data_IF_042367430744
#
_entry.id   IF_042367430744
#
_cell.length_a   1.000
_cell.length_b   1.000
_cell.length_c   1.000
_cell.angle_alpha   90.00
_cell.angle_beta   90.00
_cell.angle_gamma   90.00
#
_symmetry.space_group_name_H-M   'P 1'
#
loop_
_entity.id
_entity.type
_entity.pdbx_description
1 polymer ?
#
# COMPACT_ATOMS: atom_id res chain seq x y z
N UNK A 1 39.65 -47.91 16.10
CA UNK A 1 38.44 -46.59 16.56
C UNK A 1 38.29 -46.38 14.80
N UNK A 2 37.11 -45.72 14.74
CA UNK A 2 36.64 -44.51 13.64
C UNK A 2 34.98 -45.05 13.79
N UNK A 3 34.40 -44.39 14.65
CA UNK A 3 32.85 -44.24 14.96
C UNK A 3 32.39 -42.35 14.08
N UNK A 4 32.41 -42.81 12.81
CA UNK A 4 31.63 -41.35 12.56
C UNK A 4 30.18 -41.64 12.39
N UNK A 5 29.53 -41.00 13.35
CA UNK A 5 27.81 -41.48 13.11
C UNK A 5 27.34 -39.82 13.64
N UNK A 6 27.01 -38.83 12.70
CA UNK A 6 26.36 -37.52 12.88
C UNK A 6 26.16 -37.33 11.78
N UNK A 7 24.18 -37.15 11.77
CA UNK A 7 23.47 -36.51 10.99
C UNK A 7 21.76 -36.88 11.48
N UNK A 8 21.92 -35.30 12.28
CA UNK A 8 20.72 -35.29 13.09
C UNK A 8 20.30 -33.94 11.92
N UNK A 9 19.42 -34.59 11.25
CA UNK A 9 18.75 -33.35 9.83
C UNK A 9 17.92 -31.91 10.48
N UNK A 10 19.03 -30.85 10.14
CA UNK A 10 18.26 -29.44 9.98
C UNK A 10 18.42 -28.69 8.47
N UNK A 11 17.63 -28.06 8.39
CA UNK A 11 17.88 -27.25 7.03
C UNK A 11 17.12 -25.67 7.10
N UNK A 12 18.18 -24.75 7.01
CA UNK A 12 17.85 -23.05 7.06
C UNK A 12 17.99 -22.43 6.01
N UNK A 13 16.73 -22.28 5.30
CA UNK A 13 16.92 -21.68 3.51
C UNK A 13 16.56 -20.06 4.22
N UNK A 14 17.72 -18.71 3.83
CA UNK A 14 17.26 -17.58 3.97
C UNK A 14 17.36 -16.71 2.91
N UNK A 15 16.44 -15.84 2.59
CA UNK A 15 16.80 -15.42 1.17
C UNK A 15 16.34 -13.49 1.37
N UNK A 16 16.92 -12.98 0.87
CA UNK A 16 16.21 -11.68 1.24
C UNK A 16 16.42 -11.12 -0.31
N UNK A 17 15.20 -10.01 -0.55
CA UNK A 17 14.63 -9.53 -2.36
C UNK A 17 15.12 -8.15 -2.14
N UNK A 18 16.03 -7.06 -2.61
CA UNK A 18 16.27 -6.23 -2.13
C UNK A 18 15.94 -5.35 -4.00
N UNK A 19 14.79 -4.27 -3.81
CA UNK A 19 14.55 -3.47 -5.17
C UNK A 19 14.52 -2.45 -5.35
N UNK A 20 15.45 -1.45 -5.96
CA UNK A 20 15.05 0.17 -5.79
C UNK A 20 14.48 1.21 -7.11
N UNK A 21 13.57 1.86 -7.45
CA UNK A 21 14.02 2.42 -8.31
C UNK A 21 13.62 4.03 -7.90
N UNK A 22 14.43 4.71 -8.50
CA UNK A 22 13.87 5.86 -8.26
C UNK A 22 14.02 7.09 -9.70
N UNK A 23 13.11 7.95 -9.04
CA UNK A 23 12.89 8.76 -10.66
C UNK A 23 13.75 9.76 -10.54
N UNK A 24 14.67 9.80 -11.43
CA UNK A 24 15.54 10.69 -12.22
C UNK A 24 14.87 11.86 -12.92
N UNK A 25 14.96 13.21 -12.19
CA UNK A 25 14.91 14.13 -12.94
C UNK A 25 15.03 14.72 -13.93
N UNK A 26 14.32 15.04 -15.44
CA UNK A 26 15.25 16.22 -16.30
C UNK A 26 14.99 17.34 -15.52
N UNK A 27 16.08 17.90 -16.09
CA UNK A 27 15.75 19.63 -15.86
C UNK A 27 16.56 20.31 -16.90
N UNK A 28 15.35 21.01 -17.38
CA UNK A 28 15.14 22.72 -18.76
C UNK A 28 15.09 23.74 -17.41
N UNK A 29 16.16 24.42 -18.39
CA UNK A 29 16.26 25.90 -17.30
C UNK A 29 16.64 27.30 -18.66
N UNK A 30 16.16 28.12 -18.71
CA UNK A 30 15.95 28.83 -19.55
C UNK A 30 15.41 30.52 -18.91
N UNK A 31 15.82 31.43 -20.23
CA UNK A 31 14.84 32.67 -19.17
C UNK A 31 13.70 32.73 -20.28
N UNK A 32 13.80 32.21 -21.14
CA UNK A 32 12.25 32.29 -22.02
C UNK A 32 12.09 30.27 -22.65
N UNK A 33 11.08 30.06 -22.02
CA UNK A 33 11.09 28.55 -22.66
C UNK A 33 9.50 28.28 -23.15
N UNK A 34 9.57 28.00 -24.76
CA UNK A 34 8.24 27.65 -25.42
C UNK A 34 8.72 26.10 -25.84
N UNK A 35 7.67 25.33 -25.65
CA UNK A 35 7.52 23.97 -25.39
C UNK A 35 6.11 24.11 -26.66
N UNK A 36 6.55 23.19 -28.19
CA UNK A 36 5.34 24.11 -29.02
C UNK A 36 4.94 22.24 -29.81
N UNK A 37 3.86 21.88 -29.34
CA UNK A 37 3.50 20.24 -30.66
C UNK A 37 2.88 20.69 -31.75
N UNK A 38 2.97 20.00 -32.60
CA UNK A 38 2.00 20.52 -34.12
C UNK A 38 0.89 19.48 -34.24
N UNK A 39 0.63 18.00 -33.27
CA UNK A 39 0.35 17.05 -33.69
C UNK A 39 -0.05 16.14 -32.10
N UNK A 40 0.31 16.20 -31.30
CA UNK A 40 0.43 15.26 -30.53
C UNK A 40 0.25 15.96 -28.75
N UNK A 41 0.46 15.33 -27.74
CA UNK A 41 0.58 15.68 -26.43
C UNK A 41 1.82 16.53 -26.10
N UNK A 42 1.86 17.62 -24.85
CA UNK A 42 3.12 17.71 -23.92
C UNK A 42 2.94 16.71 -22.85
N UNK A 43 4.17 15.95 -22.37
CA UNK A 43 4.44 15.20 -21.17
C UNK A 43 5.40 15.37 -20.63
N UNK A 44 5.00 15.66 -19.04
CA UNK A 44 6.16 16.05 -18.08
C UNK A 44 5.94 15.43 -16.87
N UNK A 45 7.26 13.91 -16.88
CA UNK A 45 6.94 13.17 -15.56
C UNK A 45 7.98 13.49 -14.69
N UNK A 46 7.84 13.20 -13.49
CA UNK A 46 8.62 13.59 -12.12
C UNK A 46 9.88 14.53 -12.58
N UNK A 47 9.79 15.74 -13.52
CA UNK A 47 10.71 16.55 -13.86
C UNK A 47 10.47 18.05 -13.71
N UNK A 48 11.69 18.73 -13.80
CA UNK A 48 11.89 20.40 -13.15
C UNK A 48 11.85 21.09 -14.57
N UNK A 49 10.94 22.40 -14.81
CA UNK A 49 10.83 23.01 -15.95
C UNK A 49 11.14 24.50 -15.33
N UNK A 50 12.18 25.30 -15.45
CA UNK A 50 12.46 26.73 -15.21
C UNK A 50 12.29 27.64 -15.74
N UNK A 51 11.82 28.48 -15.87
CA UNK A 51 12.31 28.99 -17.14
C UNK A 51 11.44 31.27 -16.30
N UNK A 52 12.80 31.43 -16.02
CA UNK A 52 13.02 32.44 -15.58
C UNK A 52 12.30 34.16 -15.52
N UNK A 53 11.73 33.81 -17.26
CA UNK A 53 10.40 35.12 -17.15
C UNK A 53 9.10 34.25 -17.90
N UNK A 54 9.52 34.06 -18.79
CA UNK A 54 7.78 33.01 -19.51
C UNK A 54 8.21 31.28 -19.58
N UNK A 55 7.38 30.69 -19.17
CA UNK A 55 6.98 29.50 -19.92
C UNK A 55 6.14 29.22 -20.63
N UNK A 56 5.57 28.71 -21.53
CA UNK A 56 4.92 28.96 -22.62
C UNK A 56 4.84 27.14 -22.74
N UNK A 57 3.67 26.34 -22.44
CA UNK A 57 3.60 25.15 -23.16
C UNK A 57 2.10 25.08 -24.21
N UNK A 58 2.43 24.95 -25.60
CA UNK A 58 1.29 24.67 -26.34
C UNK A 58 1.11 23.40 -26.51
N UNK A 59 0.00 22.80 -26.40
CA UNK A 59 0.02 21.60 -27.14
C UNK A 59 -1.34 21.12 -28.23
N UNK A 60 -0.85 20.57 -29.10
CA UNK A 60 -2.06 20.35 -30.30
C UNK A 60 -2.76 19.52 -29.42
N UNK A 61 -2.67 18.67 -28.81
CA UNK A 61 -3.47 17.73 -27.77
C UNK A 61 -3.74 18.20 -26.51
N UNK A 62 -3.31 17.01 -25.81
CA UNK A 62 -3.18 17.19 -24.06
C UNK A 62 -1.55 17.78 -23.43
N UNK A 63 -1.96 18.59 -22.43
CA UNK A 63 -0.98 19.05 -21.57
C UNK A 63 -1.18 17.98 -20.03
N UNK A 64 0.33 16.90 -20.33
CA UNK A 64 0.10 15.65 -19.30
C UNK A 64 1.57 16.21 -18.22
N UNK A 65 1.18 16.39 -17.03
CA UNK A 65 2.35 17.24 -15.85
C UNK A 65 1.72 15.90 -14.76
N UNK A 66 2.86 14.98 -14.80
CA UNK A 66 2.16 14.28 -13.99
C UNK A 66 3.93 13.75 -12.90
N UNK A 67 3.44 13.40 -11.81
CA UNK A 67 4.41 12.95 -10.37
C UNK A 67 5.30 12.04 -11.20
N UNK A 68 6.64 12.18 -10.85
CA UNK A 68 7.30 10.80 -10.93
C UNK A 68 7.38 9.68 -9.80
N UNK A 69 7.96 8.80 -9.47
CA UNK A 69 7.65 8.04 -8.93
C UNK A 69 8.81 7.36 -7.88
N UNK A 70 9.64 7.22 -6.53
CA UNK A 70 10.48 6.88 -6.20
C UNK A 70 9.79 4.91 -5.56
N UNK A 71 10.51 4.06 -5.80
CA UNK A 71 9.88 2.42 -5.29
C UNK A 71 11.16 1.79 -4.25
N UNK A 72 10.51 0.88 -3.58
CA UNK A 72 11.37 -0.03 -3.00
C UNK A 72 10.74 -0.96 -2.50
N UNK A 73 11.11 -2.37 -2.78
CA UNK A 73 10.94 -3.28 -1.75
C UNK A 73 12.10 -4.18 -1.19
N UNK A 74 11.21 -4.28 -0.14
CA UNK A 74 12.51 -5.24 0.73
C UNK A 74 11.58 -6.08 1.60
N UNK A 75 12.07 -7.60 0.79
CA UNK A 75 11.50 -8.49 1.37
C UNK A 75 12.53 -9.67 1.95
N UNK A 76 12.48 -10.40 3.31
CA UNK A 76 13.25 -11.27 3.90
C UNK A 76 12.36 -12.58 3.66
N UNK A 77 12.43 -13.48 3.30
CA UNK A 77 12.33 -15.14 3.44
C UNK A 77 13.16 -15.94 4.31
N UNK A 78 12.76 -16.09 5.52
CA UNK A 78 13.60 -17.38 6.63
C UNK A 78 12.31 -18.16 6.95
N UNK A 79 13.03 -19.49 5.89
CA UNK A 79 13.10 -21.13 6.94
C UNK A 79 13.22 -21.55 6.95
N UNK A 80 13.14 -22.20 8.35
CA UNK A 80 13.65 -23.35 9.88
C UNK A 80 13.34 -24.38 9.33
N UNK A 81 14.02 -25.83 9.31
CA UNK A 81 13.37 -26.64 9.47
C UNK A 81 14.58 -27.53 10.13
N UNK A 82 13.91 -27.96 11.30
CA UNK A 82 14.72 -29.46 12.18
C UNK A 82 14.14 -30.36 12.45
N UNK A 83 14.41 -31.62 13.08
CA UNK A 83 14.42 -32.94 13.47
C UNK A 83 15.55 -33.22 14.16
N UNK A 84 15.27 -33.64 15.57
CA UNK A 84 16.30 -34.14 16.43
C UNK A 84 15.78 -35.41 17.77
N UNK A 85 16.63 -36.22 17.34
CA UNK A 85 16.44 -37.10 18.92
C UNK A 85 18.11 -37.50 18.87
N UNK A 86 18.64 -37.19 20.44
CA UNK A 86 19.65 -37.38 20.56
C UNK A 86 19.84 -37.94 22.06
N UNK A 87 19.57 -39.07 22.40
CA UNK A 87 20.29 -40.26 23.22
C UNK A 87 20.29 -39.90 24.60
N UNK A 88 19.86 -38.47 25.17
CA UNK A 88 20.65 -38.08 26.36
C UNK A 88 19.03 -37.09 27.14
N UNK A 89 19.79 -37.59 28.73
CA UNK A 89 18.63 -35.94 29.62
C UNK A 89 19.41 -34.93 29.03
N UNK A 90 18.35 -33.94 28.60
CA UNK A 90 18.37 -32.53 28.23
C UNK A 90 18.54 -32.42 26.80
N UNK A 91 17.83 -32.95 25.93
CA UNK A 91 17.41 -32.93 24.42
C UNK A 91 16.60 -32.17 23.56
N UNK A 92 16.76 -31.22 22.82
CA UNK A 92 15.96 -30.71 21.95
C UNK A 92 14.51 -30.88 20.80
N UNK A 93 14.43 -30.63 19.73
CA UNK A 93 12.57 -30.66 19.46
C UNK A 93 13.10 -31.91 18.27
N UNK A 94 11.68 -32.21 18.55
CA UNK A 94 11.46 -33.68 17.30
C UNK A 94 10.81 -33.42 16.16
N UNK A 95 10.51 -32.07 15.62
CA UNK A 95 10.12 -31.27 14.49
C UNK A 95 9.94 -30.23 15.34
N UNK A 96 10.69 -28.94 14.21
CA UNK A 96 10.04 -27.81 14.22
C UNK A 96 10.17 -26.57 12.97
N UNK A 97 9.09 -26.53 12.50
CA UNK A 97 8.92 -25.99 10.86
C UNK A 97 8.42 -24.63 11.23
N UNK A 98 9.83 -23.48 10.86
CA UNK A 98 9.38 -21.98 11.24
C UNK A 98 9.75 -21.43 9.27
N UNK A 99 8.66 -20.45 8.83
CA UNK A 99 8.65 -20.07 8.34
C UNK A 99 8.01 -18.53 8.06
N UNK A 100 9.02 -17.69 8.00
CA UNK A 100 8.95 -16.04 8.35
C UNK A 100 8.73 -15.52 7.07
N UNK A 101 7.75 -15.22 6.55
CA UNK A 101 8.33 -14.16 5.14
C UNK A 101 7.88 -12.62 5.74
N UNK A 102 8.53 -11.75 5.60
CA UNK A 102 8.49 -10.47 6.05
C UNK A 102 8.69 -9.52 4.71
N UNK A 103 8.14 -8.52 4.40
CA UNK A 103 8.00 -7.72 2.91
C UNK A 103 7.58 -6.65 3.73
N UNK A 104 8.41 -5.32 2.55
CA UNK A 104 7.55 -4.00 2.87
C UNK A 104 7.76 -3.31 1.13
N UNK A 105 6.92 -3.02 0.44
CA UNK A 105 6.77 -2.16 -0.57
C UNK A 105 6.50 -0.68 -0.14
N UNK A 106 7.31 0.07 -1.28
CA UNK A 106 7.24 1.25 -0.76
C UNK A 106 6.95 2.47 -2.09
N UNK A 107 6.25 3.24 -2.25
CA UNK A 107 5.88 4.06 -3.08
C UNK A 107 5.71 5.48 -3.05
N UNK A 108 6.47 6.11 -3.39
CA UNK A 108 6.82 8.18 -2.99
C UNK A 108 6.83 8.92 -4.48
N UNK A 109 5.66 9.57 -4.67
CA UNK A 109 5.09 10.60 -5.79
C UNK A 109 6.37 11.51 -5.14
N UNK A 110 7.18 12.21 -6.88
CA UNK A 110 7.75 13.18 -6.99
C UNK A 110 7.44 13.88 -7.66
N UNK A 111 7.02 15.56 -6.94
CA UNK A 111 6.49 16.32 -7.97
C UNK A 111 6.67 16.43 -9.67
N UNK A 112 6.54 16.92 -10.35
CA UNK A 112 6.75 17.38 -11.62
C UNK A 112 6.59 19.17 -11.29
N UNK A 113 8.05 19.90 -11.20
CA UNK A 113 8.19 21.21 -10.93
C UNK A 113 7.80 22.10 -12.49
N UNK A 114 7.28 23.17 -12.07
CA UNK A 114 7.27 24.34 -13.55
C UNK A 114 7.07 25.67 -12.73
N UNK A 115 8.64 26.40 -12.84
CA UNK A 115 8.42 27.37 -12.33
C UNK A 115 8.95 28.59 -13.54
N UNK A 116 8.60 29.89 -13.28
CA UNK A 116 8.56 31.17 -13.88
C UNK A 116 7.99 32.26 -13.47
N UNK A 117 8.24 33.52 -14.47
CA UNK A 117 7.60 34.62 -13.89
C UNK A 117 5.81 34.85 -14.28
N UNK A 118 5.96 34.15 -15.30
CA UNK A 118 4.90 33.99 -16.34
C UNK A 118 4.99 32.52 -17.03
N UNK A 119 3.94 31.62 -16.65
CA UNK A 119 3.68 30.08 -16.96
C UNK A 119 2.46 30.41 -18.14
N UNK A 120 2.35 29.59 -19.19
CA UNK A 120 0.85 29.65 -20.03
C UNK A 120 0.77 28.49 -20.38
N UNK A 121 -0.23 27.68 -20.17
CA UNK A 121 -0.45 26.14 -20.59
C UNK A 121 -1.62 26.66 -21.34
N UNK A 122 -1.48 26.25 -22.60
CA UNK A 122 -2.70 26.10 -23.93
C UNK A 122 -2.66 24.78 -24.58
N UNK A 123 -3.71 24.06 -23.91
CA UNK A 123 -4.11 22.80 -24.55
C UNK A 123 -5.57 22.40 -25.45
N UNK A 124 -5.19 21.66 -26.69
CA UNK A 124 -6.68 21.87 -27.48
C UNK A 124 -7.50 21.12 -27.00
N UNK A 125 -7.23 19.62 -26.43
CA UNK A 125 -8.06 19.20 -25.24
C UNK A 125 -7.69 19.44 -24.04
N UNK A 126 -7.13 18.68 -23.22
CA UNK A 126 -6.86 18.74 -21.89
C UNK A 126 -5.46 18.98 -21.09
N UNK A 127 -5.92 19.95 -20.06
CA UNK A 127 -4.41 20.11 -18.96
C UNK A 127 -5.00 18.88 -17.68
N UNK A 128 -3.99 18.42 -17.86
CA UNK A 128 -4.18 17.02 -16.53
C UNK A 128 -2.81 17.58 -15.50
N UNK A 129 -2.65 17.86 -14.69
CA UNK A 129 -2.11 17.71 -13.53
C UNK A 129 -2.21 16.90 -12.43
N UNK A 130 -1.35 16.06 -12.23
CA UNK A 130 -1.44 15.42 -11.33
C UNK A 130 -0.11 15.14 -10.00
N UNK A 131 0.28 15.40 -8.91
CA UNK A 131 1.15 15.70 -8.01
C UNK A 131 2.31 16.23 -8.87
N UNK A 132 2.00 17.72 -8.77
CA UNK A 132 2.70 18.80 -9.56
C UNK A 132 3.06 19.78 -8.39
N UNK A 133 3.96 21.09 -8.76
CA UNK A 133 4.20 22.11 -8.31
C UNK A 133 4.53 23.23 -9.56
N UNK A 134 3.55 23.80 -9.43
CA UNK A 134 3.29 24.94 -10.14
C UNK A 134 3.66 26.19 -9.62
N UNK A 135 4.45 26.67 -9.93
CA UNK A 135 4.55 28.35 -9.19
C UNK A 135 5.16 29.10 -10.16
N UNK A 136 4.48 30.41 -9.97
CA UNK A 136 4.46 31.91 -10.89
C UNK A 136 5.03 32.76 -10.05
N UNK A 137 6.16 33.78 -10.11
CA UNK A 137 6.40 34.67 -9.35
C UNK A 137 4.95 35.62 -9.78
N UNK A 138 4.41 36.23 -11.10
CA UNK A 138 3.68 36.90 -11.65
C UNK A 138 2.38 36.04 -11.79
N UNK A 139 2.13 35.60 -12.66
CA UNK A 139 0.59 34.76 -13.45
C UNK A 139 1.15 33.48 -13.83
N UNK A 140 -0.07 32.51 -13.64
CA UNK A 140 -0.53 30.79 -14.41
C UNK A 140 -1.72 31.73 -15.32
N UNK A 141 -1.53 31.54 -16.42
CA UNK A 141 -2.79 31.13 -17.26
C UNK A 141 -2.42 29.85 -17.92
N UNK A 142 -3.80 29.32 -18.60
CA UNK A 142 -4.28 28.12 -19.11
C UNK A 142 -5.89 28.18 -20.06
N UNK A 143 -5.27 27.47 -21.14
CA UNK A 143 -6.81 27.43 -22.06
C UNK A 143 -6.62 25.83 -22.31
N UNK A 144 -7.95 25.61 -22.30
CA UNK A 144 -8.34 23.40 -22.55
C UNK A 144 -9.52 23.60 -23.04
N UNK A 145 -10.15 22.11 -23.55
CA UNK A 145 -11.25 21.84 -23.05
C UNK A 145 -11.83 21.66 -21.49
N UNK A 146 -10.92 20.93 -20.66
CA UNK A 146 -10.97 20.58 -19.59
C UNK A 146 -9.75 20.90 -18.99
N UNK A 147 -9.47 21.12 -17.58
CA UNK A 147 -8.56 21.26 -16.81
C UNK A 147 -8.60 20.30 -15.64
N UNK A 148 -7.97 19.45 -15.50
CA UNK A 148 -7.96 18.33 -14.01
C UNK A 148 -6.41 18.68 -13.28
N UNK A 149 -6.60 19.04 -11.84
CA UNK A 149 -5.79 19.19 -11.16
C UNK A 149 -6.08 18.10 -9.95
N UNK A 150 -5.39 17.07 -9.43
CA UNK A 150 -5.61 15.93 -8.72
C UNK A 150 -4.12 15.85 -7.69
N UNK A 151 -4.80 15.45 -6.67
CA UNK A 151 -3.38 14.91 -5.71
C UNK A 151 -3.29 13.61 -6.07
N UNK A 152 -1.91 12.89 -5.81
CA UNK A 152 -1.47 11.45 -5.98
C UNK A 152 -0.87 11.13 -4.89
N UNK A 153 -0.84 9.43 -4.40
CA UNK A 153 -0.57 8.86 -3.44
C UNK A 153 0.43 8.25 -3.16
N UNK A 154 0.94 7.85 -2.19
CA UNK A 154 2.21 7.71 -1.35
C UNK A 154 1.56 5.98 -0.68
N UNK A 155 2.51 5.36 -1.17
CA UNK A 155 2.09 3.77 -0.68
C UNK A 155 2.93 3.49 0.59
N UNK A 156 2.82 2.62 1.67
CA UNK A 156 3.71 2.32 2.37
C UNK A 156 2.81 0.75 2.80
N UNK A 157 3.56 -0.47 2.17
CA UNK A 157 2.89 -1.69 2.55
C UNK A 157 3.66 -2.76 3.46
N UNK A 158 3.33 -2.91 4.45
CA UNK A 158 4.22 -3.84 5.21
C UNK A 158 2.98 -4.98 4.75
N UNK A 159 3.50 -6.52 4.69
CA UNK A 159 3.06 -8.09 4.88
C UNK A 159 3.76 -8.88 5.33
N UNK A 160 3.28 -9.47 6.11
CA UNK A 160 4.31 -10.45 7.16
C UNK A 160 3.45 -12.20 6.90
N UNK A 161 4.47 -12.87 6.80
CA UNK A 161 3.43 -14.66 7.20
C UNK A 161 4.17 -15.19 8.25
N UNK A 162 3.28 -15.26 9.28
CA UNK A 162 4.40 -15.94 9.75
C UNK A 162 3.81 -17.67 10.02
N UNK A 163 4.26 -18.77 9.88
CA UNK A 163 3.78 -19.84 10.16
C UNK A 163 4.86 -20.79 11.14
N UNK A 164 4.19 -21.18 12.48
CA UNK A 164 4.59 -21.65 13.16
C UNK A 164 3.83 -23.90 13.49
N UNK A 165 5.23 -24.65 13.34
CA UNK A 165 4.66 -25.48 13.51
C UNK A 165 5.61 -26.30 14.46
N UNK A 166 5.03 -26.49 15.59
CA UNK A 166 5.62 -26.76 16.66
C UNK A 166 5.31 -28.54 17.19
N UNK A 167 5.98 -29.46 16.92
CA UNK A 167 5.41 -31.04 17.75
C UNK A 167 6.77 -31.33 18.63
N UNK A 168 6.10 -30.93 19.88
CA UNK A 168 7.36 -31.80 21.12
C UNK A 168 6.65 -32.91 22.00
N UNK A 169 7.67 -33.55 22.28
CA UNK A 169 7.60 -34.77 23.24
C UNK A 169 7.32 -34.59 24.66
N UNK A 170 7.27 -33.23 24.66
CA UNK A 170 7.46 -32.67 26.53
C UNK A 170 5.93 -32.83 26.90
N UNK A 171 4.77 -32.39 25.85
CA UNK A 171 3.03 -32.69 26.25
C UNK A 171 2.48 -33.95 26.49
N UNK A 172 3.52 -35.00 25.27
CA UNK A 172 3.25 -36.79 25.36
C UNK A 172 3.72 -37.34 26.52
N UNK A 173 4.56 -36.70 27.23
CA UNK A 173 4.74 -37.36 28.62
C UNK A 173 4.01 -37.36 29.31
N UNK A 174 3.22 -35.78 29.64
CA UNK A 174 2.86 -35.75 30.89
C UNK A 174 1.04 -36.13 30.87
N UNK A 175 0.61 -37.39 29.79
CA UNK A 175 -0.04 -37.90 29.69
C UNK A 175 0.20 -39.14 29.60
N UNK A 176 1.05 -39.43 29.18
CA UNK A 176 2.08 -41.00 29.08
C UNK A 176 2.23 -41.35 30.49
N UNK A 177 2.53 -40.77 31.60
CA UNK A 177 2.99 -40.32 32.65
C UNK A 177 1.47 -41.04 33.86
N UNK A 178 0.36 -40.21 32.94
CA UNK A 178 -1.02 -40.51 33.96
C UNK A 178 -1.92 -41.07 33.43
N UNK A 179 -1.62 -41.62 32.44
CA UNK A 179 -2.34 -43.42 31.65
C UNK A 179 -1.27 -44.51 30.86
N UNK A 180 -0.65 -44.93 31.21
CA UNK A 180 0.21 -46.03 31.05
C UNK A 180 -0.21 -47.11 29.70
N UNK A 181 -1.60 -47.18 29.44
CA UNK A 181 -1.84 -48.20 28.72
C UNK A 181 -1.99 -47.95 27.05
N UNK A 182 -1.71 -46.85 26.66
CA UNK A 182 -1.48 -46.37 25.18
C UNK A 182 -0.07 -47.16 24.56
N UNK A 183 0.22 -48.23 24.97
CA UNK A 183 1.37 -48.99 24.39
C UNK A 183 0.55 -50.05 23.89
N UNK A 184 0.33 -50.24 22.91
CA UNK A 184 -0.70 -51.52 22.45
C UNK A 184 0.27 -51.89 20.88
N UNK A 185 1.09 -53.36 22.13
CA UNK A 185 1.48 -53.78 21.51
C UNK A 185 1.13 -55.13 20.46
N UNK A 186 1.74 -54.45 19.01
CA UNK A 186 1.37 -55.29 17.86
C UNK A 186 1.47 -56.64 17.89
N UNK A 187 1.20 -57.50 16.93
CA UNK A 187 1.20 -59.34 17.40
C UNK A 187 2.63 -59.68 16.66
N UNK A 188 2.96 -58.94 16.20
CA UNK A 188 4.61 -59.25 15.19
C UNK A 188 5.84 -58.53 15.77
N UNK A 189 5.76 -58.11 16.59
CA UNK A 189 6.84 -57.29 17.32
C UNK A 189 6.79 -56.09 17.55
N UNK A 190 6.42 -55.26 16.59
CA UNK A 190 6.58 -53.78 16.54
C UNK A 190 5.28 -52.88 17.59
N UNK A 191 5.96 -51.88 17.66
CA UNK A 191 5.35 -51.31 19.11
C UNK A 191 5.16 -49.60 18.15
N UNK A 192 3.87 -49.17 18.09
CA UNK A 192 3.27 -48.35 17.43
C UNK A 192 3.57 -46.84 17.94
N UNK A 193 3.72 -45.68 18.26
CA UNK A 193 3.68 -44.61 18.69
C UNK A 193 3.36 -43.54 17.86
N UNK A 194 2.12 -43.26 18.66
CA UNK A 194 1.41 -42.26 18.01
C UNK A 194 1.48 -40.92 18.94
N UNK A 195 2.43 -39.78 18.27
CA UNK A 195 2.69 -38.73 18.81
C UNK A 195 1.96 -37.56 18.44
N UNK A 196 1.63 -36.63 19.18
CA UNK A 196 0.29 -35.66 20.11
C UNK A 196 0.14 -34.49 18.96
N UNK A 197 -0.90 -33.79 19.42
CA UNK A 197 -0.86 -32.59 18.81
C UNK A 197 -0.18 -31.66 18.02
N UNK A 198 -0.49 -31.25 17.02
CA UNK A 198 -0.23 -30.08 16.23
C UNK A 198 -0.09 -28.78 16.44
N UNK A 199 -0.16 -27.54 16.98
CA UNK A 199 -0.74 -26.52 16.99
C UNK A 199 -0.03 -25.48 15.85
N UNK A 200 -0.89 -25.23 14.71
CA UNK A 200 -0.61 -23.99 13.71
C UNK A 200 -0.75 -23.14 14.05
N UNK A 201 -0.19 -21.76 13.70
CA UNK A 201 -0.10 -20.59 13.74
C UNK A 201 0.34 -19.96 12.48
N UNK A 202 -0.87 -18.81 11.99
CA UNK A 202 -0.64 -19.08 10.50
C UNK A 202 -1.41 -17.36 10.76
N UNK A 203 -0.58 -16.95 10.93
CA UNK A 203 -0.74 -15.39 10.78
C UNK A 203 -0.51 -14.91 9.68
N UNK A 204 -1.08 -14.31 8.71
CA UNK A 204 -0.80 -13.64 7.38
C UNK A 204 -1.37 -12.11 7.57
N UNK A 205 -0.86 -11.16 7.69
CA UNK A 205 -1.06 -9.90 8.31
C UNK A 205 -0.33 -9.10 6.91
N UNK A 206 -1.09 -7.87 6.23
CA UNK A 206 -1.01 -6.96 5.71
C UNK A 206 -1.45 -5.40 5.87
N UNK A 207 -0.85 -4.73 6.10
CA UNK A 207 -0.91 -3.05 6.05
C UNK A 207 -0.66 -2.09 5.12
N UNK A 208 -1.55 -1.47 4.60
CA UNK A 208 -1.12 -0.75 3.70
C UNK A 208 -1.19 0.90 4.11
N UNK A 209 -0.65 1.69 4.30
CA UNK A 209 -0.69 2.85 4.57
C UNK A 209 -0.55 3.91 3.18
N UNK A 210 -1.62 4.98 3.09
CA UNK A 210 -1.65 5.47 2.36
C UNK A 210 -1.78 7.27 2.65
N UNK A 211 -0.94 8.29 1.96
CA UNK A 211 -0.36 9.26 2.20
C UNK A 211 -0.47 10.09 0.89
N UNK A 212 -1.28 11.42 0.99
CA UNK A 212 -1.62 12.57 0.01
C UNK A 212 -0.39 13.46 -0.17
N UNK A 213 0.44 13.37 -1.17
CA UNK A 213 1.31 14.04 -2.08
C UNK A 213 0.21 14.69 -2.97
N UNK A 214 0.20 16.68 -2.56
CA UNK A 214 -0.57 17.31 -2.65
C UNK A 214 0.21 17.92 -3.86
N UNK A 215 -0.77 18.39 -4.52
CA UNK A 215 -0.38 19.11 -6.09
C UNK A 215 -0.61 21.14 -5.41
N UNK A 216 -0.11 21.63 -5.71
CA UNK A 216 0.45 22.44 -5.50
C UNK A 216 0.42 23.70 -6.57
N UNK A 217 -0.56 24.42 -6.86
CA UNK A 217 -0.31 25.91 -7.92
C UNK A 217 -0.66 27.19 -7.17
N UNK A 218 0.76 28.13 -7.75
CA UNK A 218 0.73 29.51 -6.56
C UNK A 218 1.00 30.52 -7.81
N UNK A 219 0.40 31.73 -7.61
CA UNK A 219 1.15 32.98 -8.85
C UNK A 219 0.94 34.16 -7.82
N UNK A 220 1.72 34.88 -8.23
CA UNK A 220 1.99 36.32 -7.16
C UNK A 220 0.77 37.19 -7.98
N UNK A 221 1.11 38.40 -8.16
CA UNK A 221 -0.03 39.42 -8.38
C UNK A 221 -0.90 39.21 -9.49
N UNK A 222 -0.61 38.97 -10.55
CA UNK A 222 -1.06 38.22 -11.74
C UNK A 222 -2.20 37.39 -11.32
N UNK A 223 -1.96 36.47 -10.56
CA UNK A 223 -2.96 35.44 -9.88
C UNK A 223 -3.03 34.20 -10.97
N UNK A 224 -4.54 33.39 -10.84
CA UNK A 224 -4.37 32.65 -11.67
C UNK A 224 -5.89 32.38 -12.43
N UNK A 225 -5.73 32.23 -13.99
CA UNK A 225 -6.61 32.57 -14.78
C UNK A 225 -6.31 31.22 -15.78
N UNK A 226 -7.29 30.19 -15.20
CA UNK A 226 -7.44 29.11 -16.42
C UNK A 226 -8.88 28.35 -16.75
N UNK A 227 -8.91 28.79 -17.96
CA UNK A 227 -10.25 28.82 -18.76
C UNK A 227 -10.43 27.21 -19.32
N UNK A 228 -11.60 26.51 -19.06
CA UNK A 228 -11.95 25.33 -19.56
C UNK A 228 -13.18 25.39 -20.29
N UNK A 229 -13.13 25.39 -21.58
CA UNK A 229 -13.75 25.71 -22.74
C UNK A 229 -15.41 24.45 -23.16
N UNK A 230 -15.03 23.34 -22.55
CA UNK A 230 -16.62 22.50 -22.50
C UNK A 230 -17.43 22.66 -20.95
N UNK A 231 -18.41 22.67 -21.33
CA UNK A 231 -19.99 23.18 -20.42
C UNK A 231 -20.01 21.78 -19.78
N UNK A 232 -19.58 21.12 -19.21
CA UNK A 232 -19.09 20.52 -17.99
C UNK A 232 -18.09 20.28 -16.75
N UNK A 233 -18.08 21.62 -16.31
CA UNK A 233 -17.57 21.56 -14.85
C UNK A 233 -18.61 20.62 -14.19
N UNK A 234 -18.22 19.49 -13.77
CA UNK A 234 -19.10 18.53 -12.69
C UNK A 234 -18.17 19.30 -11.71
N UNK A 235 -18.69 20.33 -11.15
CA UNK A 235 -18.36 20.84 -9.54
C UNK A 235 -18.66 20.02 -8.79
N UNK A 236 -17.77 18.76 -8.12
CA UNK A 236 -17.41 18.30 -6.86
C UNK A 236 -16.47 18.78 -6.11
N UNK A 237 -17.48 19.93 -5.54
CA UNK A 237 -16.79 20.68 -3.95
C UNK A 237 -16.56 19.37 -3.01
N UNK A 238 -15.69 18.89 -3.11
CA UNK A 238 -14.95 17.91 -1.98
C UNK A 238 -15.29 18.52 -0.81
N UNK A 239 -16.46 18.41 0.06
CA UNK A 239 -16.78 18.54 1.45
C UNK A 239 -15.11 17.91 2.17
N UNK A 240 -13.99 18.52 1.94
CA UNK A 240 -13.22 18.57 3.34
C UNK A 240 -13.61 18.63 4.63
N UNK A 241 -14.93 17.10 5.11
CA UNK A 241 -15.37 17.11 6.29
C UNK A 241 -14.32 15.96 6.86
N UNK A 242 -13.40 16.85 6.91
CA UNK A 242 -12.17 15.76 8.10
C UNK A 242 -13.31 14.92 9.40
N UNK A 243 -14.21 14.43 9.40
CA UNK A 243 -14.30 13.10 10.05
C UNK A 243 -13.71 12.25 10.07
N UNK A 244 -12.53 12.12 11.47
CA UNK A 244 -12.09 11.35 11.64
C UNK A 244 -12.25 9.87 12.20
N UNK A 245 -12.70 8.69 11.65
CA UNK A 245 -13.06 7.62 12.13
C UNK A 245 -12.16 6.65 11.79
N UNK A 246 -11.44 6.29 13.28
CA UNK A 246 -10.85 4.93 13.79
C UNK A 246 -11.97 3.88 13.28
N UNK A 247 -11.61 3.19 12.69
CA UNK A 247 -11.87 2.07 11.93
C UNK A 247 -11.66 0.77 13.49
N UNK A 248 -12.47 0.86 14.22
CA UNK A 248 -11.83 -0.44 15.55
C UNK A 248 -13.62 -1.28 15.27
N UNK A 249 -13.70 -2.60 14.78
CA UNK A 249 -14.74 -3.11 14.68
C UNK A 249 -14.83 -3.75 16.18
N UNK A 250 -15.81 -4.72 16.74
CA UNK A 250 -16.92 -5.94 16.25
C UNK A 250 -17.76 -5.54 16.73
N UNK A 251 -18.92 -6.35 16.11
CA UNK A 251 -19.69 -6.65 16.76
C UNK A 251 -21.21 -6.86 15.80
N UNK A 252 -21.78 -7.55 14.78
CA UNK A 252 -23.06 -8.62 15.01
C UNK A 252 -24.42 -7.47 15.57
N UNK A 253 -25.27 -7.62 14.12
CA UNK A 253 -26.71 -7.64 14.32
C UNK A 253 -27.06 -8.03 12.97
N UNK A 254 -27.74 -9.12 12.92
CA UNK A 254 -29.05 -9.53 11.89
C UNK A 254 -30.22 -8.48 11.45
N UNK A 255 -30.10 -9.00 10.02
CA UNK A 255 -30.93 -8.39 9.23
C UNK A 255 -32.24 -8.18 10.16
N UNK A 256 -33.46 -7.76 9.38
CA UNK A 256 -34.84 -7.44 9.20
C UNK A 256 -35.60 -6.21 8.85
N UNK A 257 -35.83 -6.34 7.86
CA UNK A 257 -36.91 -4.80 7.21
C UNK A 257 -38.19 -5.87 6.74
N UNK A 258 -39.32 -5.63 6.41
CA UNK A 258 -40.03 -4.31 6.67
C UNK A 258 -41.54 -4.57 7.46
N UNK A 259 -42.45 -3.64 8.04
CA UNK A 259 -43.38 -3.41 7.68
C UNK A 259 -44.01 -1.91 8.14
N UNK A 260 -44.58 -0.86 7.61
CA UNK A 260 -45.83 -0.63 7.66
C UNK A 260 -47.41 -0.88 7.89
N UNK A 261 -47.90 -0.62 7.95
CA UNK A 261 -48.63 0.67 8.27
C UNK A 261 -49.63 1.33 9.46
N UNK A 262 -50.21 2.29 9.79
CA UNK A 262 -51.40 3.27 9.96
C UNK A 262 -52.54 2.49 10.11
N UNK A 263 -53.20 3.12 11.35
CA UNK A 263 -54.52 3.38 11.02
C UNK A 263 -54.62 4.02 12.59
N UNK A 264 -55.27 5.65 12.42
CA UNK A 264 -56.36 6.64 13.46
C UNK A 264 -57.19 6.17 14.17
N UNK A 265 -57.43 7.63 14.54
CA UNK A 265 -58.96 7.83 15.60
C UNK A 265 -58.52 8.46 16.86
N UNK A 266 -58.76 9.19 17.66
CA UNK A 266 -59.59 10.57 17.61
C UNK A 266 -59.74 11.31 18.74
N UNK A 267 -60.08 12.72 18.60
CA UNK A 267 -60.41 13.95 19.64
C UNK A 267 -60.17 13.88 20.80
N UNK A 268 -59.34 14.85 20.93
CA UNK A 268 -59.70 16.48 21.66
C UNK A 268 -60.16 16.88 23.01
N UNK A 269 -60.22 17.54 23.34
CA UNK A 269 -59.65 18.77 23.76
C UNK A 269 -59.10 19.94 25.21
N UNK A 270 -58.57 20.54 24.90
CA UNK A 270 -58.54 21.91 25.58
C UNK A 270 -58.60 21.91 26.85
N UNK A 271 -57.48 22.83 27.68
CA UNK A 271 -57.35 24.20 27.96
C UNK A 271 -55.96 24.90 28.19
N UNK A 272 -56.61 25.94 28.35
CA UNK A 272 -56.25 27.79 28.81
C UNK A 272 -54.51 27.60 28.36
#
# INVERSE_FOLDING_TARGET
MKSSAKGLFSSSVSASTKATTTNIASNLTANNLTIETTKEDINITGSNIDAQQQLSLNSAKDINIKAGYNGSLNESYHKTSSFSLAGLVGIGPLYTSTEDLEGRIKKTAVNSTLSGNNITLNANNNINAAGVDIQADNSISGTAKDINIQNVNNTDTHYSKHKKVKVSLADVLGTIAKNPLLLKKESDGKVSFTLATATIDKEAERSTKTTVQLSNIDAGAGGISLTANDKHSNDKHADNNLTNQSDNNPANQQTNNPTNPTTTRQHQPNRR
#
